data_IF_662867491705
#
_entry.id   IF_662867491705
#
_cell.length_a   1.000
_cell.length_b   1.000
_cell.length_c   1.000
_cell.angle_alpha   90.00
_cell.angle_beta   90.00
_cell.angle_gamma   90.00
#
_symmetry.space_group_name_H-M   'P 1'
#
loop_
_entity.id
_entity.type
_entity.pdbx_description
1 polymer ?
#
# COMPACT_ATOMS: atom_id res chain seq x y z
N UNK A 1 -55.59 -20.48 2.74
CA UNK A 1 -54.17 -19.48 2.07
C UNK A 1 -54.03 -18.59 2.94
N UNK A 2 -53.10 -19.33 3.63
CA UNK A 2 -52.35 -18.05 4.57
C UNK A 2 -51.08 -17.58 4.35
N UNK A 3 -51.11 -16.55 3.68
CA UNK A 3 -49.50 -15.79 3.10
C UNK A 3 -48.64 -15.45 4.77
N UNK A 4 -48.09 -15.97 5.32
CA UNK A 4 -47.17 -15.11 6.31
C UNK A 4 -46.11 -14.54 5.42
N UNK A 5 -46.55 -12.97 5.68
CA UNK A 5 -45.49 -11.83 5.63
C UNK A 5 -44.10 -12.02 6.64
N UNK A 6 -43.19 -12.56 6.18
CA UNK A 6 -41.72 -12.34 7.35
C UNK A 6 -41.38 -11.23 6.96
N UNK A 7 -41.45 -10.61 8.44
CA UNK A 7 -40.65 -8.81 8.30
C UNK A 7 -39.40 -9.31 8.95
N UNK A 8 -38.31 -8.85 8.33
CA UNK A 8 -36.86 -9.22 8.28
C UNK A 8 -36.43 -7.96 9.09
N UNK A 9 -36.77 -7.65 10.26
CA UNK A 9 -35.98 -6.44 11.03
C UNK A 9 -34.33 -6.54 10.61
N UNK A 10 -34.34 -5.92 9.92
CA UNK A 10 -32.56 -5.22 10.24
C UNK A 10 -32.09 -4.38 11.54
N UNK A 11 -31.38 -5.57 12.52
CA UNK A 11 -30.86 -5.29 13.66
C UNK A 11 -29.49 -4.63 13.05
N UNK A 12 -29.57 -3.05 13.45
CA UNK A 12 -28.27 -2.26 12.65
C UNK A 12 -27.66 -2.54 13.82
N UNK A 13 -26.56 -3.29 14.21
CA UNK A 13 -25.05 -3.33 15.31
C UNK A 13 -24.31 -2.03 15.41
N UNK A 14 -24.66 -1.57 16.31
CA UNK A 14 -24.31 -0.47 16.30
C UNK A 14 -22.42 -1.20 16.48
N UNK A 15 -21.51 -1.27 15.97
CA UNK A 15 -19.81 -1.51 16.53
C UNK A 15 -19.84 -0.81 17.71
N UNK A 16 -19.85 -1.42 18.85
CA UNK A 16 -19.49 -0.55 20.14
C UNK A 16 -17.47 -0.70 19.68
N UNK A 17 -16.88 -0.02 19.55
CA UNK A 17 -15.50 0.42 19.74
C UNK A 17 -14.95 -0.22 21.31
N UNK A 18 -14.74 -1.28 21.37
CA UNK A 18 -14.05 -1.44 22.47
C UNK A 18 -12.73 -0.44 22.95
N UNK A 19 -12.73 0.12 23.85
CA UNK A 19 -12.27 1.07 24.11
C UNK A 19 -10.74 0.59 24.54
N UNK A 20 -9.72 0.49 23.33
CA UNK A 20 -8.49 0.20 23.57
C UNK A 20 -7.54 0.98 25.20
N UNK A 21 -7.73 0.28 26.20
CA UNK A 21 -6.85 0.86 27.54
C UNK A 21 -4.95 1.24 27.11
N UNK A 22 -4.83 2.02 26.30
CA UNK A 22 -3.88 2.29 26.16
C UNK A 22 -3.22 2.76 27.47
N UNK A 23 -1.80 2.16 27.90
CA UNK A 23 -0.93 2.54 29.11
C UNK A 23 -0.61 3.93 29.03
N UNK A 24 -0.46 5.03 29.47
CA UNK A 24 0.28 5.97 29.21
C UNK A 24 1.44 5.74 29.26
N UNK A 25 2.86 6.36 28.14
CA UNK A 25 3.84 5.78 27.92
C UNK A 25 4.27 6.75 29.56
N UNK A 26 5.10 6.61 30.49
CA UNK A 26 5.88 7.36 31.73
C UNK A 26 6.97 7.92 30.72
N UNK A 27 6.56 9.51 31.15
CA UNK A 27 7.18 10.58 30.24
C UNK A 27 8.83 10.67 29.92
N UNK A 28 9.74 10.02 29.69
CA UNK A 28 11.17 9.84 29.80
C UNK A 28 11.18 8.78 28.60
N UNK A 29 10.56 7.89 28.11
CA UNK A 29 10.80 7.25 26.95
C UNK A 29 11.30 7.57 25.42
N UNK A 30 11.93 7.24 24.88
CA UNK A 30 11.93 7.67 23.46
C UNK A 30 11.16 6.83 22.48
N UNK A 31 9.49 6.84 23.22
CA UNK A 31 8.50 6.67 22.72
C UNK A 31 8.13 6.83 21.48
N UNK A 32 8.28 5.82 19.96
CA UNK A 32 8.28 6.28 18.72
C UNK A 32 6.86 6.00 18.43
N UNK A 33 6.46 5.01 18.92
CA UNK A 33 5.04 4.75 18.74
C UNK A 33 3.92 6.06 18.10
N UNK A 34 3.88 7.10 18.78
CA UNK A 34 2.69 8.18 18.26
C UNK A 34 3.41 8.57 16.73
N UNK A 35 4.77 8.55 16.32
CA UNK A 35 5.31 8.87 15.12
C UNK A 35 4.80 7.71 13.84
N UNK A 36 4.95 6.52 13.97
CA UNK A 36 4.59 5.75 13.35
C UNK A 36 3.12 5.42 13.47
N UNK A 37 2.41 5.21 14.40
CA UNK A 37 0.60 5.56 14.20
C UNK A 37 0.58 7.19 13.12
N UNK A 38 1.12 8.34 13.28
CA UNK A 38 1.37 9.10 12.31
C UNK A 38 1.48 9.28 10.81
N UNK A 39 2.57 8.49 10.77
CA UNK A 39 3.04 7.98 9.37
C UNK A 39 1.61 6.86 8.90
N UNK A 40 1.70 5.73 9.59
CA UNK A 40 0.23 5.15 9.28
C UNK A 40 -1.31 5.76 8.84
N UNK A 41 -1.78 6.55 9.82
CA UNK A 41 -2.50 7.66 9.63
C UNK A 41 -2.46 8.29 8.14
N UNK A 42 -1.42 8.78 7.94
CA UNK A 42 -1.05 9.74 6.63
C UNK A 42 -1.17 9.09 5.79
N UNK A 43 -1.44 7.79 5.62
CA UNK A 43 -1.09 6.70 4.35
C UNK A 43 -2.81 6.70 4.73
N UNK A 44 -3.32 5.85 5.35
CA UNK A 44 -4.81 5.80 5.74
C UNK A 44 -5.32 7.08 4.92
N UNK A 45 -5.49 8.03 5.34
CA UNK A 45 -5.89 9.38 4.47
C UNK A 45 -5.83 9.31 3.71
N UNK A 46 -4.86 8.63 2.74
CA UNK A 46 -4.65 9.13 1.50
C UNK A 46 -5.31 7.69 0.83
N UNK A 47 -5.30 6.74 1.26
CA UNK A 47 -6.21 5.59 0.52
C UNK A 47 -7.43 5.98 0.94
N UNK A 48 -8.28 6.28 2.23
CA UNK A 48 -9.37 6.95 1.82
C UNK A 48 -9.94 8.11 1.16
N UNK A 49 -9.03 8.96 1.17
CA UNK A 49 -9.07 9.95 0.12
C UNK A 49 -9.29 9.34 -1.35
N UNK A 50 -8.73 8.75 -1.80
CA UNK A 50 -8.40 8.59 -2.60
C UNK A 50 -9.95 7.14 -3.31
N UNK A 51 -10.78 6.40 -2.26
CA UNK A 51 -11.44 5.54 -2.59
C UNK A 51 -12.80 6.36 -2.88
N UNK A 52 -12.77 7.32 -1.81
CA UNK A 52 -13.91 8.84 -1.84
C UNK A 52 -13.93 9.02 -3.73
N UNK A 53 -12.62 9.77 -4.15
CA UNK A 53 -12.71 10.85 -4.91
C UNK A 53 -13.13 9.49 -6.04
N UNK A 54 -12.93 8.26 -6.33
CA UNK A 54 -12.69 7.29 -6.83
C UNK A 54 -14.43 7.15 -7.26
N UNK A 55 -15.31 7.08 -5.81
CA UNK A 55 -16.80 6.50 -5.79
C UNK A 55 -17.45 7.26 -6.03
N UNK A 56 -16.71 8.96 -5.73
CA UNK A 56 -17.34 10.30 -6.22
C UNK A 56 -17.74 10.44 -7.82
N UNK A 57 -16.43 10.37 -8.29
CA UNK A 57 -16.05 10.50 -10.21
C UNK A 57 -16.89 9.20 -10.49
N UNK A 58 -16.58 8.19 -10.04
CA UNK A 58 -17.51 7.44 -11.03
C UNK A 58 -18.55 6.48 -10.24
N UNK A 59 -19.73 6.76 -11.14
CA UNK A 59 -21.17 5.86 -10.85
C UNK A 59 -21.13 4.22 -11.38
N UNK A 60 -22.03 3.44 -10.89
CA UNK A 60 -21.79 2.07 -11.14
C UNK A 60 -22.36 1.63 -12.48
N UNK A 61 -23.10 2.64 -13.72
CA UNK A 61 -23.28 3.20 -14.90
C UNK A 61 -21.42 3.10 -15.26
N UNK A 62 -21.03 3.79 -15.36
CA UNK A 62 -19.91 4.08 -15.35
C UNK A 62 -18.48 2.93 -15.46
N UNK A 63 -18.54 2.14 -14.12
CA UNK A 63 -18.34 0.90 -14.18
C UNK A 63 -18.64 -0.43 -14.74
N UNK A 64 -20.11 -0.38 -14.99
CA UNK A 64 -20.83 -1.32 -15.84
C UNK A 64 -20.50 -1.16 -17.74
N UNK A 65 -20.54 0.33 -17.64
CA UNK A 65 -20.01 0.89 -19.24
C UNK A 65 -18.51 0.22 -19.94
N UNK A 66 -17.63 0.20 -18.39
CA UNK A 66 -16.40 -0.06 -18.70
C UNK A 66 -16.12 -1.60 -18.76
N UNK A 67 -16.75 -2.57 -18.60
CA UNK A 67 -17.45 -4.12 -18.68
C UNK A 67 -17.56 -4.89 -17.41
N UNK A 68 -16.87 -4.01 -16.07
CA UNK A 68 -16.82 -4.30 -14.67
C UNK A 68 -18.65 -4.52 -14.85
N UNK A 69 -18.60 -6.01 -13.78
CA UNK A 69 -19.55 -6.53 -12.97
C UNK A 69 -20.16 -5.37 -12.02
N UNK A 70 -21.13 -5.09 -11.43
CA UNK A 70 -22.41 -4.24 -10.69
C UNK A 70 -21.29 -4.37 -9.14
N UNK A 71 -21.11 -5.72 -8.78
CA UNK A 71 -20.44 -5.92 -7.76
C UNK A 71 -19.11 -5.25 -7.42
N UNK A 72 -18.03 -5.10 -8.71
CA UNK A 72 -17.24 -4.21 -8.40
C UNK A 72 -17.14 -3.42 -7.72
N UNK A 73 -17.95 -1.96 -7.86
CA UNK A 73 -18.32 -0.53 -7.72
C UNK A 73 -18.72 -1.16 -5.75
N UNK A 74 -19.30 -1.91 -5.81
CA UNK A 74 -20.01 -2.15 -4.47
C UNK A 74 -19.18 -2.45 -3.14
N UNK A 75 -18.26 -3.67 -4.07
CA UNK A 75 -16.60 -3.87 -2.83
C UNK A 75 -15.82 -2.87 -3.03
N UNK A 76 -15.57 -2.06 -4.03
CA UNK A 76 -15.04 -0.78 -3.31
C UNK A 76 -14.96 0.35 -2.43
N UNK A 77 -16.79 0.32 -2.55
CA UNK A 77 -17.57 1.07 -1.29
C UNK A 77 -17.23 0.56 -0.32
N UNK A 78 -17.26 -1.16 0.15
CA UNK A 78 -16.82 -1.79 1.19
C UNK A 78 -15.39 -1.13 1.56
N UNK A 79 -14.66 -1.30 0.85
CA UNK A 79 -13.40 -0.99 1.22
C UNK A 79 -13.17 0.51 1.45
N UNK A 80 -13.51 1.48 0.82
CA UNK A 80 -13.96 2.97 1.40
C UNK A 80 -14.07 3.20 3.12
N UNK A 81 -15.11 2.25 3.26
CA UNK A 81 -15.45 2.39 4.75
C UNK A 81 -14.29 1.56 5.73
N UNK A 82 -13.90 0.81 5.07
CA UNK A 82 -12.45 0.03 6.19
C UNK A 82 -11.74 0.84 6.26
N UNK A 83 -11.27 1.82 5.23
CA UNK A 83 -10.21 2.64 5.25
C UNK A 83 -10.73 3.61 6.22
N UNK A 84 -11.79 4.26 6.07
CA UNK A 84 -12.33 5.55 6.87
C UNK A 84 -12.14 5.28 8.63
N UNK A 85 -12.47 3.99 8.51
CA UNK A 85 -12.67 2.87 10.23
C UNK A 85 -11.05 3.44 10.70
N UNK A 86 -9.49 2.79 9.76
CA UNK A 86 -8.75 2.86 9.82
C UNK A 86 -8.16 3.82 10.42
N UNK A 87 -8.56 5.43 9.73
CA UNK A 87 -8.34 6.62 9.87
C UNK A 87 -8.89 6.86 11.32
N UNK A 88 -10.33 6.59 11.42
CA UNK A 88 -10.99 7.43 12.49
C UNK A 88 -10.33 6.33 13.91
N UNK A 89 -9.83 5.28 13.85
CA UNK A 89 -8.98 4.22 14.92
C UNK A 89 -7.86 5.00 15.38
N UNK A 90 -6.62 4.96 13.96
CA UNK A 90 -5.37 5.75 14.51
C UNK A 90 -5.80 6.99 14.51
N UNK A 91 -6.58 7.62 14.47
CA UNK A 91 -6.64 8.96 14.88
C UNK A 91 -7.11 9.13 16.69
N UNK A 92 -8.09 8.10 16.66
CA UNK A 92 -8.64 7.96 18.16
C UNK A 92 -7.61 7.10 19.40
N UNK A 93 -6.84 6.17 18.83
CA UNK A 93 -5.15 5.80 19.09
C UNK A 93 -4.18 7.22 19.63
N UNK A 94 -3.94 8.17 18.55
CA UNK A 94 -3.00 9.52 18.85
C UNK A 94 -3.47 10.32 20.15
N UNK A 95 -5.12 10.42 19.70
CA UNK A 95 -5.52 11.55 20.66
C UNK A 95 -5.68 10.06 22.19
N UNK A 96 -6.01 9.46 22.27
CA UNK A 96 -5.63 8.33 23.05
C UNK A 96 -4.07 8.85 24.61
N UNK A 97 -3.55 8.54 23.24
CA UNK A 97 -1.87 8.97 23.52
C UNK A 97 -1.87 10.25 24.17
N UNK A 98 -2.52 10.76 23.82
CA UNK A 98 -1.98 12.94 24.27
C UNK A 98 -1.12 13.43 22.89
N UNK A 99 -1.53 12.94 21.59
CA UNK A 99 -0.12 12.92 20.16
C UNK A 99 -1.47 13.81 19.31
N UNK A 100 -1.05 15.15 18.80
CA UNK A 100 -1.35 15.63 17.81
C UNK A 100 -1.56 14.40 16.53
N UNK A 101 -2.58 14.06 16.13
CA UNK A 101 -3.30 13.34 15.08
C UNK A 101 -2.81 13.93 13.62
N UNK A 102 -2.59 13.53 12.71
CA UNK A 102 -2.13 14.30 11.38
C UNK A 102 -3.59 14.04 10.63
N UNK A 103 -3.82 15.36 9.91
CA UNK A 103 -4.63 15.44 9.35
C UNK A 103 -4.92 15.08 7.50
N UNK A 104 -5.95 15.19 7.24
CA UNK A 104 -5.75 14.65 5.17
C UNK A 104 -5.61 15.49 4.76
N UNK A 105 -4.28 15.26 4.01
CA UNK A 105 -3.76 16.56 2.81
C UNK A 105 -4.69 16.73 1.95
N UNK A 106 -4.23 17.26 1.02
CA UNK A 106 -5.01 17.65 -0.49
C UNK A 106 -4.47 16.35 -1.58
N UNK A 107 -4.70 15.66 -2.49
CA UNK A 107 -4.18 14.55 -3.07
C UNK A 107 -4.74 15.06 -4.68
N UNK A 108 -4.36 14.52 -5.68
CA UNK A 108 -4.42 14.61 -7.13
C UNK A 108 -4.38 12.75 -7.85
N UNK A 109 -5.20 12.08 -8.00
CA UNK A 109 -4.81 10.60 -8.24
C UNK A 109 -4.58 10.23 -9.72
N UNK A 110 -4.98 11.08 -10.45
CA UNK A 110 -4.95 11.13 -11.81
C UNK A 110 -6.43 10.21 -12.32
N UNK A 111 -7.39 9.93 -11.90
CA UNK A 111 -7.97 9.19 -12.03
C UNK A 111 -8.50 9.31 -13.61
N UNK A 112 -8.72 8.48 -14.85
CA UNK A 112 -8.87 8.62 -16.06
C UNK A 112 -10.45 7.88 -16.36
N UNK A 113 -10.88 6.91 -15.45
CA UNK A 113 -12.17 5.84 -15.63
C UNK A 113 -11.59 4.46 -14.78
N UNK A 114 -12.79 3.78 -14.65
CA UNK A 114 -13.04 2.91 -13.93
C UNK A 114 -11.79 1.80 -13.98
N UNK A 115 -11.01 1.47 -14.79
CA UNK A 115 -9.78 1.08 -15.32
C UNK A 115 -8.86 1.88 -14.31
N UNK A 116 -8.46 2.78 -14.36
CA UNK A 116 -7.74 3.57 -13.63
C UNK A 116 -7.70 3.49 -12.06
N UNK A 117 -8.89 3.47 -12.04
CA UNK A 117 -9.26 2.92 -10.07
C UNK A 117 -9.05 2.11 -10.12
N UNK A 118 -8.97 0.90 -10.69
CA UNK A 118 -8.27 -0.57 -10.19
C UNK A 118 -7.50 -0.65 -10.09
N UNK A 119 -6.62 0.07 -11.27
CA UNK A 119 -4.89 -0.11 -11.48
C UNK A 119 -4.43 0.57 -10.07
N UNK A 120 -5.06 1.78 -9.79
CA UNK A 120 -4.33 2.69 -8.42
C UNK A 120 -4.86 2.25 -7.54
N UNK A 121 -6.35 1.57 -7.10
CA UNK A 121 -5.69 0.93 -5.79
C UNK A 121 -5.28 -0.84 -5.91
N UNK A 122 -4.84 -1.20 -6.97
CA UNK A 122 -4.12 -2.12 -6.45
C UNK A 122 -2.56 -1.96 -6.23
N UNK A 123 -2.18 -0.55 -6.37
CA UNK A 123 -0.84 -0.18 -6.21
C UNK A 123 -1.17 0.33 -4.85
N UNK A 124 -2.19 0.84 -4.19
CA UNK A 124 -2.06 1.75 -2.53
C UNK A 124 -2.19 0.41 -1.71
N UNK A 125 -3.57 -0.22 -2.30
CA UNK A 125 -3.29 -1.54 -1.36
C UNK A 125 -2.13 -2.42 -1.06
N UNK A 126 -1.58 -2.76 -2.03
CA UNK A 126 0.15 -3.76 -1.93
C UNK A 126 1.50 -2.47 -1.01
N UNK A 127 1.08 -1.13 -1.49
CA UNK A 127 2.32 -0.56 -0.62
C UNK A 127 1.56 -0.33 1.01
N UNK A 128 0.02 -0.28 0.88
CA UNK A 128 -0.39 -0.15 3.07
C UNK A 128 -0.14 -1.79 2.97
N UNK A 129 0.10 -3.09 2.44
CA UNK A 129 0.44 -3.95 3.05
C UNK A 129 2.31 -4.14 3.16
N UNK A 130 2.43 -3.52 2.43
CA UNK A 130 4.28 -3.44 2.45
C UNK A 130 4.73 -2.44 3.69
N UNK A 131 3.89 -0.94 3.94
CA UNK A 131 4.10 -0.21 4.85
C UNK A 131 3.84 -0.78 6.21
N UNK A 132 2.57 -1.74 6.38
CA UNK A 132 2.20 -2.08 7.83
C UNK A 132 3.44 -3.11 8.24
N UNK A 133 3.56 -3.87 7.23
CA UNK A 133 4.76 -5.03 7.43
C UNK A 133 5.86 -4.41 7.87
N UNK A 134 6.52 -3.38 6.78
CA UNK A 134 7.61 -3.08 7.09
C UNK A 134 7.62 -1.72 8.76
N UNK A 135 7.07 -1.64 9.42
CA UNK A 135 6.98 -0.53 10.21
C UNK A 135 6.36 -1.07 11.20
N UNK A 136 6.37 -2.39 11.59
CA UNK A 136 5.93 -3.48 12.03
C UNK A 136 6.78 -3.49 13.45
N UNK A 137 7.76 -3.84 13.20
CA UNK A 137 9.50 -4.31 13.67
C UNK A 137 9.73 -2.21 14.53
N UNK A 138 8.94 -1.41 14.07
CA UNK A 138 9.39 -0.47 14.78
C UNK A 138 8.10 0.23 16.10
N UNK A 139 7.19 -0.32 16.09
CA UNK A 139 5.82 -0.49 17.21
C UNK A 139 6.27 -1.32 18.04
N UNK A 140 5.99 -0.65 19.45
CA UNK A 140 6.71 -0.91 20.52
C UNK A 140 5.68 -1.40 21.64
N UNK A 141 4.77 -0.80 21.58
CA UNK A 141 3.65 -1.16 22.51
C UNK A 141 2.90 -2.26 21.73
N UNK A 142 2.76 -3.72 22.38
CA UNK A 142 1.58 -4.74 22.15
C UNK A 142 0.53 -4.47 21.96
N UNK A 143 0.13 -3.60 22.07
CA UNK A 143 -1.34 -3.13 21.84
C UNK A 143 -1.47 -2.56 20.49
N UNK A 144 -0.43 -1.50 20.18
CA UNK A 144 -0.50 -0.92 18.86
C UNK A 144 0.03 -1.99 17.97
N UNK A 145 0.59 -2.91 18.27
CA UNK A 145 0.76 -4.11 17.08
C UNK A 145 0.02 -4.44 16.75
N UNK A 146 -1.12 -5.22 17.63
CA UNK A 146 -2.15 -6.34 17.59
C UNK A 146 -2.94 -5.56 16.33
N UNK A 147 -3.01 -3.77 16.89
CA UNK A 147 -4.48 -3.23 16.08
C UNK A 147 -3.36 -2.96 14.64
N UNK A 148 -2.15 -2.73 14.44
CA UNK A 148 -1.48 -3.00 13.16
C UNK A 148 -1.49 -4.06 12.07
N UNK A 149 -1.21 -5.25 13.09
CA UNK A 149 -1.52 -6.43 12.57
C UNK A 149 -2.96 -7.07 12.17
N UNK A 150 -3.59 -6.10 12.43
CA UNK A 150 -5.72 -6.37 12.25
C UNK A 150 -5.62 -5.52 11.01
N UNK A 151 -5.34 -4.91 10.73
CA UNK A 151 -5.19 -3.60 9.53
C UNK A 151 -4.63 -4.11 8.78
N UNK A 152 -3.15 -4.58 8.96
CA UNK A 152 -2.52 -5.20 8.21
C UNK A 152 -3.19 -6.46 7.31
N UNK A 153 -4.04 -7.24 8.04
CA UNK A 153 -4.43 -8.70 7.70
C UNK A 153 -5.71 -8.04 6.70
N UNK A 154 -6.45 -6.46 7.07
CA UNK A 154 -7.22 -6.12 5.68
C UNK A 154 -6.85 -5.57 4.44
N UNK A 155 -5.70 -4.86 4.54
CA UNK A 155 -5.03 -4.23 3.34
C UNK A 155 -4.66 -5.56 2.55
N UNK A 156 -4.20 -6.57 3.33
CA UNK A 156 -3.62 -7.52 1.96
C UNK A 156 -5.22 -9.03 1.81
N UNK A 157 -6.12 -8.48 2.17
CA UNK A 157 -7.35 -9.26 1.92
C UNK A 157 -8.00 -8.32 0.69
N UNK A 158 -7.85 -6.77 0.69
CA UNK A 158 -8.30 -5.87 -0.42
C UNK A 158 -7.55 -6.28 -1.10
N UNK A 159 -6.04 -6.00 -1.16
CA UNK A 159 -4.88 -6.10 -2.24
C UNK A 159 -5.16 -7.50 -3.12
N UNK A 160 -5.56 -8.38 -2.25
CA UNK A 160 -6.13 -9.90 -3.04
C UNK A 160 -7.07 -9.68 -3.55
N UNK A 161 -8.03 -9.50 -2.76
CA UNK A 161 -9.65 -8.95 -4.02
C UNK A 161 -9.13 -8.25 -5.06
N UNK A 162 -8.32 -6.54 -5.28
CA UNK A 162 -8.53 -5.93 -6.18
C UNK A 162 -7.90 -6.89 -7.04
N UNK A 163 -6.67 -7.69 -6.86
CA UNK A 163 -5.77 -8.25 -8.17
C UNK A 163 -6.90 -9.64 -8.87
N UNK A 164 -7.06 -10.15 -7.79
CA UNK A 164 -8.17 -11.04 -8.99
C UNK A 164 -9.51 -10.98 -8.40
N UNK A 165 -10.24 -10.27 -8.07
CA UNK A 165 -11.66 -10.00 -8.06
C UNK A 165 -11.81 -9.21 -9.23
N UNK A 166 -11.01 -8.25 -9.37
CA UNK A 166 -11.07 -7.11 -9.94
C UNK A 166 -10.91 -6.82 -11.38
N UNK A 167 -9.10 -7.54 -11.39
CA UNK A 167 -8.74 -7.45 -12.73
C UNK A 167 -8.22 -8.46 -13.19
N UNK A 168 -8.40 -9.88 -12.62
CA UNK A 168 -8.21 -11.13 -12.90
C UNK A 168 -6.47 -11.47 -13.25
N UNK A 169 -6.09 -10.77 -12.17
CA UNK A 169 -4.47 -11.13 -11.59
C UNK A 169 -4.42 -12.54 -10.54
N UNK A 170 -3.08 -13.23 -10.02
CA UNK A 170 -3.19 -14.03 -9.12
C UNK A 170 -3.47 -12.90 -7.95
N UNK A 171 -3.70 -13.60 -6.75
CA UNK A 171 -4.31 -12.85 -5.71
C UNK A 171 -3.40 -13.77 -4.91
N UNK A 172 -2.71 -14.47 -5.32
CA UNK A 172 -1.30 -14.89 -4.13
C UNK A 172 -0.36 -15.35 -4.67
N UNK A 173 0.63 -13.95 -5.34
CA UNK A 173 1.34 -13.83 -5.69
C UNK A 173 2.95 -14.57 -5.28
N UNK A 174 3.21 -14.71 -4.11
CA UNK A 174 3.70 -14.76 -2.94
C UNK A 174 3.79 -15.75 -1.62
N UNK A 175 4.48 -16.21 -1.00
CA UNK A 175 4.15 -16.77 -0.02
C UNK A 175 4.67 -16.02 1.16
N UNK A 176 5.17 -15.00 0.87
CA UNK A 176 5.19 -13.79 1.86
C UNK A 176 4.80 -12.33 0.85
N UNK A 177 4.45 -11.25 1.56
CA UNK A 177 4.33 -10.00 1.29
C UNK A 177 6.00 -9.23 1.56
N UNK A 178 6.09 -7.95 0.52
CA UNK A 178 7.09 -7.67 0.83
C UNK A 178 7.16 -6.59 1.83
N UNK A 179 8.02 -6.22 2.72
CA UNK A 179 8.19 -5.13 3.46
C UNK A 179 8.83 -3.93 2.82
N UNK A 180 8.37 -2.83 2.97
CA UNK A 180 8.87 -1.67 2.63
C UNK A 180 9.74 -1.22 4.14
N UNK A 181 10.80 -0.54 3.96
CA UNK A 181 10.95 1.28 4.66
C UNK A 181 10.34 2.18 4.55
N UNK A 182 10.14 3.22 5.59
CA UNK A 182 9.33 4.24 5.22
C UNK A 182 9.06 5.50 4.40
N UNK A 183 11.02 5.13 4.47
CA UNK A 183 11.04 6.58 2.97
C UNK A 183 10.49 6.11 1.63
N UNK A 184 10.88 4.53 1.38
CA UNK A 184 10.15 3.59 0.07
C UNK A 184 9.00 4.06 -0.10
N UNK A 185 7.97 3.70 1.07
CA UNK A 185 6.50 3.74 0.94
C UNK A 185 6.36 5.26 0.95
N UNK A 186 6.99 6.27 1.62
CA UNK A 186 6.51 7.83 1.24
C UNK A 186 6.94 7.90 -0.36
N UNK A 187 7.79 7.34 -0.67
CA UNK A 187 8.38 7.85 -1.96
C UNK A 187 7.56 7.52 -3.32
N UNK A 188 6.70 6.22 -2.62
CA UNK A 188 5.50 5.88 -3.45
C UNK A 188 4.04 6.58 -2.97
N UNK A 189 4.07 7.21 -2.39
CA UNK A 189 2.61 8.01 -1.72
C UNK A 189 2.60 9.04 -2.27
N UNK A 190 3.97 9.57 -1.71
CA UNK A 190 4.53 11.51 -2.20
C UNK A 190 4.20 12.03 -3.76
N UNK A 191 4.01 11.83 -4.60
CA UNK A 191 3.51 11.80 -6.45
C UNK A 191 1.57 11.95 -6.01
N UNK A 192 1.19 11.61 -5.39
CA UNK A 192 -0.03 11.49 -4.85
C UNK A 192 -0.45 13.10 -4.05
N UNK A 193 0.06 13.21 -3.27
CA UNK A 193 0.31 14.62 -2.62
C UNK A 193 0.42 15.74 -2.82
N UNK A 194 -0.81 16.82 -3.19
CA UNK A 194 -0.40 18.12 -3.73
C UNK A 194 -0.32 18.82 -2.55
N UNK A 195 -0.64 19.19 -1.02
CA UNK A 195 -0.54 19.89 -0.25
C UNK A 195 -0.87 19.17 0.92
N UNK A 196 -0.46 19.62 2.29
CA UNK A 196 -0.80 19.05 3.66
C UNK A 196 -1.11 20.26 4.03
N UNK A 197 -1.66 20.21 5.46
CA UNK A 197 -1.84 21.32 6.45
C UNK A 197 -0.62 21.50 7.77
N UNK A 198 -0.12 22.84 7.74
CA UNK A 198 1.17 23.17 7.88
C UNK A 198 1.14 22.70 9.45
N UNK A 199 -0.06 21.98 10.21
CA UNK A 199 -0.52 22.02 11.33
C UNK A 199 0.05 20.49 11.81
N UNK A 200 0.07 19.82 10.54
CA UNK A 200 0.62 17.97 10.70
C UNK A 200 1.42 17.91 11.15
N UNK A 201 1.80 17.26 12.24
CA UNK A 201 3.32 17.00 12.82
C UNK A 201 4.41 16.61 11.92
N UNK A 202 5.40 16.75 11.90
CA UNK A 202 6.54 16.48 10.98
C UNK A 202 6.77 14.81 10.98
N UNK A 203 6.81 14.08 9.90
CA UNK A 203 7.58 13.01 9.81
C UNK A 203 8.61 12.97 9.66
N UNK A 204 9.70 11.93 10.13
CA UNK A 204 10.50 11.61 9.94
C UNK A 204 10.73 10.54 8.54
N UNK A 205 10.67 11.06 7.65
CA UNK A 205 10.67 10.58 6.13
C UNK A 205 10.92 11.43 5.24
N UNK A 206 11.58 11.10 4.24
CA UNK A 206 11.79 11.97 2.82
C UNK A 206 11.61 11.16 1.43
N UNK A 207 10.61 11.18 0.61
CA UNK A 207 11.31 10.75 -0.93
C UNK A 207 12.26 10.51 -1.19
N UNK A 208 12.69 9.67 -2.13
CA UNK A 208 13.82 8.82 -2.91
C UNK A 208 13.78 9.96 -4.27
N UNK A 209 14.91 10.21 -5.30
CA UNK A 209 14.73 10.35 -6.53
C UNK A 209 13.47 9.46 -7.12
N UNK A 210 12.73 10.01 -7.90
CA UNK A 210 11.76 9.30 -8.82
C UNK A 210 12.65 8.20 -9.61
N UNK A 211 12.23 7.35 -9.80
CA UNK A 211 12.34 5.81 -10.78
C UNK A 211 11.17 5.66 -11.42
N UNK A 212 11.65 5.54 -12.80
CA UNK A 212 10.51 4.97 -13.76
C UNK A 212 11.27 3.35 -14.53
N UNK A 213 9.73 2.73 -14.25
CA UNK A 213 10.59 1.50 -15.25
C UNK A 213 9.67 1.47 -16.20
N UNK A 214 10.51 0.68 -17.31
CA UNK A 214 9.27 0.80 -18.79
C UNK A 214 8.09 0.13 -18.46
N UNK A 215 7.29 0.17 -19.31
CA UNK A 215 6.05 -0.65 -19.10
C UNK A 215 6.07 -2.02 -19.95
N UNK A 216 5.87 -3.00 -18.86
CA UNK A 216 5.24 -4.39 -19.40
C UNK A 216 4.22 -4.91 -20.15
N UNK A 217 4.04 -6.00 -20.49
CA UNK A 217 3.97 -6.94 -18.97
C UNK A 217 5.57 -7.60 -19.33
N UNK A 218 5.99 -8.39 -18.39
CA UNK A 218 7.15 -8.89 -17.61
C UNK A 218 7.19 -10.59 -16.73
N UNK A 219 8.23 -10.98 -17.16
CA UNK A 219 8.41 -12.55 -17.01
C UNK A 219 9.34 -12.29 -16.53
N UNK A 220 10.14 -13.04 -15.29
CA UNK A 220 11.62 -13.43 -14.90
C UNK A 220 12.65 -13.83 -16.03
N UNK A 221 13.46 -13.22 -16.41
CA UNK A 221 14.83 -13.20 -16.99
C UNK A 221 14.44 -12.04 -18.00
N UNK A 222 13.25 -11.39 -18.40
CA UNK A 222 13.40 -10.26 -19.14
C UNK A 222 13.88 -9.39 -19.16
N UNK A 223 13.94 -8.06 -20.04
CA UNK A 223 14.92 -6.97 -20.05
C UNK A 223 14.12 -6.20 -19.56
N UNK A 224 14.43 -4.92 -18.48
CA UNK A 224 13.94 -3.96 -18.09
C UNK A 224 14.49 -2.88 -17.86
N UNK A 225 13.69 -1.58 -18.27
CA UNK A 225 14.36 -0.65 -18.38
C UNK A 225 14.05 -0.03 -16.98
N UNK A 226 15.34 0.81 -16.48
CA UNK A 226 14.83 1.81 -15.48
C UNK A 226 15.09 3.05 -15.85
N UNK A 227 14.65 4.04 -15.36
CA UNK A 227 14.91 5.55 -15.90
C UNK A 227 14.91 6.39 -14.08
N UNK A 228 16.50 6.88 -14.08
CA UNK A 228 16.01 8.60 -12.94
C UNK A 228 17.25 9.46 -13.36
N UNK A 229 17.43 10.48 -12.40
CA UNK A 229 18.07 11.75 -13.25
C UNK A 229 19.85 11.56 -13.26
N UNK A 230 20.04 10.31 -12.33
CA UNK A 230 21.80 10.18 -11.86
C UNK A 230 22.17 9.27 -13.13
N UNK A 231 23.49 9.13 -12.78
CA UNK A 231 24.16 8.30 -13.60
C UNK A 231 23.61 6.75 -13.34
N UNK A 232 24.17 5.47 -14.33
CA UNK A 232 24.04 4.79 -14.09
C UNK A 232 25.38 3.85 -13.62
N UNK A 233 26.31 4.56 -13.65
CA UNK A 233 27.72 4.10 -13.16
C UNK A 233 27.85 3.66 -11.73
N UNK A 234 28.18 2.30 -11.69
CA UNK A 234 28.57 1.57 -10.11
C UNK A 234 27.23 1.50 -9.30
N UNK A 235 25.93 1.84 -10.30
CA UNK A 235 24.77 1.29 -9.61
C UNK A 235 24.34 -0.23 -9.79
N UNK A 236 23.50 -0.52 -8.84
CA UNK A 236 22.46 -1.79 -9.04
C UNK A 236 21.02 -1.59 -8.84
N UNK A 237 20.04 -2.50 -9.79
CA UNK A 237 18.70 -2.35 -9.42
C UNK A 237 18.68 -3.53 -8.19
N UNK A 238 17.84 -3.06 -7.44
CA UNK A 238 17.11 -3.98 -6.13
C UNK A 238 16.10 -4.32 -6.20
N UNK A 239 15.50 -6.03 -6.56
CA UNK A 239 14.20 -6.15 -6.95
C UNK A 239 13.46 -7.07 -5.27
N UNK A 240 13.08 -6.14 -5.12
CA UNK A 240 12.48 -6.44 -3.23
C UNK A 240 11.16 -7.03 -3.68
N UNK A 241 10.89 -8.49 -3.01
CA UNK A 241 9.78 -9.22 -3.52
C UNK A 241 9.67 -10.12 -2.26
N UNK A 242 8.95 -10.47 -1.52
CA UNK A 242 8.74 -11.03 -0.34
C UNK A 242 9.89 -10.74 0.79
N UNK A 243 10.17 -11.84 1.40
CA UNK A 243 11.30 -11.36 2.36
C UNK A 243 13.01 -11.58 1.34
N UNK A 244 12.59 -11.33 -0.46
CA UNK A 244 13.90 -11.19 -0.89
C UNK A 244 14.54 -10.03 -0.93
N UNK A 245 15.88 -9.65 -1.17
CA UNK A 245 16.32 -8.82 -1.76
C UNK A 245 17.27 -9.14 -2.77
N UNK A 246 16.90 -8.52 -4.37
CA UNK A 246 18.16 -9.56 -5.39
C UNK A 246 18.03 -8.65 -6.30
N UNK A 247 19.55 -8.32 -6.45
CA UNK A 247 20.30 -7.37 -7.08
C UNK A 247 20.42 -8.05 -8.39
N UNK A 248 20.37 -7.02 -9.14
CA UNK A 248 20.86 -6.98 -10.60
C UNK A 248 21.40 -5.88 -11.42
N UNK A 249 22.31 -6.25 -11.94
CA UNK A 249 23.50 -5.38 -12.70
C UNK A 249 22.93 -4.92 -14.07
N UNK A 250 23.54 -3.20 -14.21
CA UNK A 250 23.27 -2.86 -15.93
C UNK A 250 23.82 -3.48 -16.53
N UNK A 251 23.50 -3.39 -17.74
CA UNK A 251 23.79 -4.03 -19.16
C UNK A 251 23.91 -2.68 -19.77
N UNK A 252 25.49 -2.61 -20.80
CA UNK A 252 25.47 -1.77 -21.78
C UNK A 252 24.20 -0.56 -22.15
N UNK A 253 23.07 -1.38 -22.02
CA UNK A 253 21.38 -0.59 -23.03
C UNK A 253 21.25 0.25 -21.43
N UNK A 254 21.78 0.13 -20.56
CA UNK A 254 21.22 0.34 -19.29
C UNK A 254 19.97 0.14 -19.19
N UNK A 255 19.90 -1.09 -19.39
CA UNK A 255 18.53 -2.71 -19.05
C UNK A 255 18.77 -3.76 -17.45
N UNK A 256 18.72 -3.94 -17.07
CA UNK A 256 18.48 -5.07 -16.28
C UNK A 256 17.64 -6.05 -16.15
N UNK A 257 18.09 -7.33 -16.07
CA UNK A 257 17.54 -8.82 -16.24
C UNK A 257 16.85 -8.86 -14.53
N UNK A 258 15.34 -8.98 -14.98
CA UNK A 258 14.65 -9.63 -14.00
C UNK A 258 14.40 -10.47 -13.15
N UNK A 259 15.23 -11.05 -12.35
CA UNK A 259 15.87 -12.13 -11.40
C UNK A 259 14.69 -13.79 -11.55
N UNK A 260 14.76 -14.65 -11.61
CA UNK A 260 14.08 -15.50 -11.28
C UNK A 260 13.56 -15.69 -9.90
N UNK A 261 12.31 -15.78 -9.60
CA UNK A 261 11.68 -16.29 -8.18
C UNK A 261 10.94 -14.55 -7.52
N UNK A 262 11.15 -13.50 -8.23
CA UNK A 262 10.11 -12.74 -8.32
C UNK A 262 8.58 -12.69 -9.17
N UNK A 263 8.21 -12.41 -7.75
CA UNK A 263 6.39 -12.00 -8.35
C UNK A 263 5.20 -11.33 -7.89
N UNK A 264 4.50 -10.95 -8.32
CA UNK A 264 3.23 -10.00 -8.29
C UNK A 264 3.80 -8.52 -7.93
N UNK A 265 3.35 -7.95 -7.14
CA UNK A 265 3.91 -6.24 -6.67
C UNK A 265 5.30 -6.33 -6.37
N UNK A 266 6.24 -6.06 -7.28
CA UNK A 266 7.88 -5.91 -7.08
C UNK A 266 7.96 -4.77 -6.76
N UNK A 267 9.10 -4.05 -5.97
CA UNK A 267 9.22 -3.17 -6.20
C UNK A 267 10.93 -3.44 -6.39
N UNK A 268 11.33 -1.87 -7.24
CA UNK A 268 12.37 -1.80 -7.44
C UNK A 268 12.96 -0.73 -7.20
N UNK A 269 14.57 -0.75 -6.61
CA UNK A 269 15.17 0.44 -6.26
C UNK A 269 16.34 0.48 -7.02
N UNK A 270 16.88 1.25 -7.25
CA UNK A 270 18.51 1.62 -7.57
C UNK A 270 19.65 1.69 -6.38
N UNK A 271 20.44 0.91 -6.34
CA UNK A 271 20.98 1.32 -5.25
C UNK A 271 22.52 1.60 -5.70
N UNK A 272 23.49 2.00 -4.47
CA UNK A 272 24.99 2.53 -4.83
C UNK A 272 25.73 0.72 -4.21
N UNK A 273 24.77 0.05 -4.27
CA UNK A 273 25.34 -0.85 -3.52
C UNK A 273 24.55 -2.13 -4.04
N UNK A 274 25.58 -3.18 -4.15
CA UNK A 274 25.16 -4.50 -4.51
C UNK A 274 24.78 -5.23 -2.84
N UNK A 275 24.07 -5.07 -2.19
CA UNK A 275 23.91 -4.96 -0.54
C UNK A 275 22.35 -4.56 -0.58
N UNK A 276 22.00 -5.44 0.84
CA UNK A 276 21.05 -5.03 2.03
C UNK A 276 20.82 -3.71 1.79
N UNK A 277 19.46 -2.75 1.30
CA UNK A 277 18.64 -1.96 0.95
C UNK A 277 18.81 -1.22 2.09
N UNK A 278 19.31 -0.04 2.24
CA UNK A 278 19.15 0.74 3.32
C UNK A 278 18.94 2.24 2.62
N UNK A 279 18.12 3.26 3.58
CA UNK A 279 18.20 4.54 3.22
C UNK A 279 19.47 5.69 2.45
N UNK A 280 20.83 5.22 3.30
CA UNK A 280 21.81 5.77 2.78
C UNK A 280 22.07 5.75 1.28
N UNK A 281 21.88 4.13 1.22
CA UNK A 281 21.94 3.81 -0.18
C UNK A 281 21.26 3.58 -1.53
N UNK A 282 19.89 3.88 -1.46
CA UNK A 282 19.11 4.13 -2.43
C UNK A 282 19.68 5.76 -3.54
N UNK A 283 19.78 5.40 -4.20
CA UNK A 283 19.46 6.33 -5.10
C UNK A 283 18.35 6.83 -6.02
N UNK A 284 17.82 5.80 -6.39
CA UNK A 284 16.33 6.16 -6.68
C UNK A 284 15.05 5.28 -6.37
N UNK A 285 13.74 5.68 -6.60
CA UNK A 285 12.90 4.61 -6.41
C UNK A 285 11.80 4.47 -4.83
N UNK A 286 10.92 4.08 -4.55
CA UNK A 286 11.17 2.47 -5.57
C UNK A 286 10.16 2.89 -6.69
N UNK A 287 10.26 2.11 -7.95
CA UNK A 287 9.24 1.73 -9.55
C UNK A 287 8.64 0.46 -8.83
N UNK A 288 7.42 0.55 -9.13
CA UNK A 288 6.47 -0.96 -9.11
C UNK A 288 6.54 -1.66 -10.56
N UNK A 289 6.96 -3.04 -10.32
CA UNK A 289 6.87 -3.84 -11.75
C UNK A 289 5.86 -4.81 -11.40
N UNK A 290 5.00 -5.13 -12.00
CA UNK A 290 4.00 -6.32 -11.71
C UNK A 290 4.20 -7.45 -12.67
N UNK A 291 4.76 -8.60 -12.13
CA UNK A 291 5.46 -9.94 -12.68
C UNK A 291 4.40 -10.77 -12.35
N UNK A 292 3.25 -11.41 -13.62
CA UNK A 292 2.86 -12.45 -12.80
C UNK A 292 3.04 -13.49 -12.32
N UNK A 293 2.92 -14.42 -11.32
CA UNK A 293 3.16 -15.99 -11.09
C UNK A 293 2.91 -16.66 -12.91
N UNK A 294 4.19 -17.01 -13.08
CA UNK A 294 4.02 -18.37 -13.74
C UNK A 294 3.64 -19.47 -13.03
N UNK A 295 2.78 -19.93 -14.06
CA UNK A 295 2.13 -21.61 -13.81
C UNK A 295 2.89 -22.58 -13.56
N UNK A 296 3.10 -23.15 -12.21
CA UNK A 296 3.53 -24.29 -12.04
C UNK A 296 2.38 -25.24 -11.39
N UNK A 297 2.66 -26.40 -12.77
CA UNK A 297 2.08 -27.68 -12.68
C UNK A 297 2.69 -27.96 -10.75
N UNK A 298 1.47 -27.66 -9.98
CA UNK A 298 1.60 -28.17 -8.88
C UNK A 298 1.52 -29.92 -8.87
N UNK A 299 2.37 -30.43 -8.66
CA UNK A 299 2.18 -32.13 -9.30
C UNK A 299 2.16 -32.39 -7.51
N UNK A 300 0.63 -32.93 -7.10
CA UNK A 300 0.58 -33.13 -5.84
C UNK A 300 0.34 -34.82 -5.52
#
# INVERSE_FOLDING_TARGET
MHTSLLTLALAASSALAVPIKVKRADGNSTDIDPTVLNYALTLEHLEAAFYKTALDSYDAAAFESAGYPWWVRYRLTEIANHERSHVDLLTGALTAAGADATAACTYDFGLTGPASVLATAQVLEGVGVAAYTGAANLITSPDYLQVAASILAVEARHAAWVRGGAQDQDSFPAAYDTPLGLNEVYSLAAPFITSCPESNPALPVKAFPALTASAGPYAAGDKLKLSWADSKDGAYAIFLSGLSQTAATFDSEGQVTIPEGVTGQVYVVVSSQNATVSDDTVLAGPAIVEIPVQATTFDY
#
